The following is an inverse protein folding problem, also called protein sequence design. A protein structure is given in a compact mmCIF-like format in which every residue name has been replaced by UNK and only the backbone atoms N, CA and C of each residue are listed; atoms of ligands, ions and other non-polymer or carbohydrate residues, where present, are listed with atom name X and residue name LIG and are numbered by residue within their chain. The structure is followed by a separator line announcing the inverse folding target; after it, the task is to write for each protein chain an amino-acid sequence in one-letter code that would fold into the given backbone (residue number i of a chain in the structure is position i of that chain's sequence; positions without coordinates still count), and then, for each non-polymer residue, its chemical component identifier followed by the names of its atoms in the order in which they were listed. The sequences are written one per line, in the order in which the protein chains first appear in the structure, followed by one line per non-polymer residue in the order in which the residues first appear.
data_IF_293365181662
#
_entry.id   IF_293365181662
#
_cell.length_a   1.000
_cell.length_b   1.000
_cell.length_c   1.000
_cell.angle_alpha   90.00
_cell.angle_beta   90.00
_cell.angle_gamma   90.00
#
_symmetry.space_group_name_H-M   'P 1'
#
loop_
_entity.id
_entity.type
_entity.pdbx_description
1 polymer ?
#
# COMPACT_ATOMS: atom_id res chain seq x y z
N UNK A 1 -16.21 -17.57 -1.89
CA UNK A 1 -14.63 -16.71 -2.19
C UNK A 1 -14.43 -17.49 -3.04
N UNK A 2 -13.78 -16.42 -3.80
CA UNK A 2 -12.46 -16.45 -5.03
C UNK A 2 -11.35 -17.26 -4.63
N UNK A 3 -10.89 -18.69 -4.40
CA UNK A 3 -10.00 -19.21 -4.47
C UNK A 3 -8.66 -18.12 -4.33
N UNK A 4 -7.72 -18.22 -3.09
CA UNK A 4 -6.69 -17.76 -3.41
C UNK A 4 -5.47 -18.64 -3.38
N UNK A 5 -4.90 -18.82 -4.40
CA UNK A 5 -3.92 -19.56 -4.53
C UNK A 5 -2.34 -19.76 -3.51
N UNK A 6 -2.22 -20.51 -2.65
CA UNK A 6 -1.04 -20.52 -1.36
C UNK A 6 -0.12 -19.19 -1.56
N UNK A 7 -1.19 -18.64 -0.70
CA UNK A 7 -0.44 -17.38 -0.14
C UNK A 7 -0.60 -16.85 1.19
N UNK A 8 -1.03 -18.41 2.01
CA UNK A 8 -1.56 -18.80 3.13
C UNK A 8 -0.59 -17.87 4.51
N UNK A 9 0.78 -17.86 4.09
CA UNK A 9 1.83 -17.54 4.85
C UNK A 9 1.43 -16.74 5.50
N UNK A 10 1.61 -15.23 4.17
CA UNK A 10 1.69 -13.94 4.47
C UNK A 10 0.41 -13.53 4.11
N UNK A 11 -0.73 -14.13 4.58
CA UNK A 11 -1.84 -13.43 5.13
C UNK A 11 -2.09 -13.95 6.44
N UNK A 12 -1.21 -15.31 7.01
CA UNK A 12 -1.09 -15.11 8.49
C UNK A 12 -0.48 -14.47 8.96
N UNK A 13 0.78 -14.06 8.35
CA UNK A 13 1.25 -13.66 9.10
C UNK A 13 0.82 -11.45 9.11
N UNK A 14 0.01 -11.38 8.31
CA UNK A 14 -0.57 -9.61 8.26
C UNK A 14 -1.57 -9.67 9.04
N UNK A 15 -2.80 -11.30 9.32
CA UNK A 15 -3.32 -11.20 10.05
C UNK A 15 -3.12 -11.32 11.78
N UNK A 16 -1.65 -11.87 11.95
CA UNK A 16 -1.35 -11.72 13.15
C UNK A 16 -1.06 -10.51 13.45
N UNK A 17 -0.43 -9.62 12.20
CA UNK A 17 0.06 -8.04 12.66
C UNK A 17 -1.62 -7.28 13.17
N UNK A 18 -2.39 -7.32 12.24
CA UNK A 18 -3.40 -6.34 12.40
C UNK A 18 -4.72 -6.63 13.81
N UNK A 19 -4.04 -8.03 14.56
CA UNK A 19 -4.96 -8.46 15.89
C UNK A 19 -3.81 -8.10 16.87
N UNK A 20 -2.49 -7.66 16.35
CA UNK A 20 -1.59 -7.36 17.21
C UNK A 20 -0.96 -8.57 17.82
N UNK A 21 -1.16 -9.86 17.34
CA UNK A 21 -0.46 -11.16 17.92
C UNK A 21 1.29 -10.69 17.64
N UNK A 22 1.34 -10.03 16.83
CA UNK A 22 2.97 -9.72 16.54
C UNK A 22 2.90 -8.04 16.89
N UNK A 23 4.64 -7.42 17.25
CA UNK A 23 4.83 -6.28 17.69
C UNK A 23 5.44 -5.38 15.87
N UNK A 24 5.37 -6.14 14.89
CA UNK A 24 5.63 -5.36 13.75
C UNK A 24 4.34 -4.81 13.65
N UNK A 25 4.51 -3.62 12.35
CA UNK A 25 3.49 -3.15 12.28
C UNK A 25 3.62 -2.66 10.73
N UNK A 26 4.84 -2.90 10.12
CA UNK A 26 5.39 -2.39 9.11
C UNK A 26 5.66 -3.64 8.24
N UNK A 27 4.61 -3.91 7.04
CA UNK A 27 4.90 -5.39 6.14
C UNK A 27 5.58 -4.46 4.94
N UNK A 28 6.62 -4.98 4.34
CA UNK A 28 7.18 -4.96 3.07
C UNK A 28 6.96 -6.29 2.11
N UNK A 29 6.25 -6.31 1.24
CA UNK A 29 5.68 -7.22 -0.30
C UNK A 29 6.48 -7.01 -1.33
N UNK A 30 7.98 -7.58 -1.36
CA UNK A 30 8.45 -7.42 -2.43
C UNK A 30 8.11 -9.09 -3.40
N UNK A 31 7.97 -8.23 -4.90
CA UNK A 31 7.55 -9.44 -5.83
C UNK A 31 7.47 -9.27 -7.28
N UNK A 32 7.91 -9.88 -7.82
CA UNK A 32 8.37 -9.86 -9.80
C UNK A 32 6.75 -9.48 -10.00
N UNK A 33 6.74 -8.76 -11.21
CA UNK A 33 5.62 -8.42 -12.14
C UNK A 33 4.68 -9.82 -12.23
N UNK A 34 3.41 -9.98 -11.78
CA UNK A 34 2.25 -10.48 -11.78
C UNK A 34 2.72 -11.73 -10.87
N UNK A 35 3.16 -11.71 -9.97
CA UNK A 35 3.23 -12.61 -8.94
C UNK A 35 2.25 -12.77 -8.16
N UNK A 36 0.98 -11.91 -8.23
CA UNK A 36 -0.37 -11.94 -7.59
C UNK A 36 -0.20 -10.78 -5.95
N UNK A 37 0.95 -9.35 -6.31
CA UNK A 37 0.67 -8.31 -5.71
C UNK A 37 -0.47 -7.81 -5.23
N UNK A 38 -1.34 -7.72 -6.28
CA UNK A 38 -2.22 -6.61 -5.95
C UNK A 38 -3.33 -7.68 -5.90
N UNK A 39 -3.86 -8.75 -5.82
CA UNK A 39 -4.71 -9.67 -5.15
C UNK A 39 -4.45 -9.40 -3.99
N UNK A 40 -3.38 -10.09 -3.55
CA UNK A 40 -2.66 -10.24 -1.71
C UNK A 40 -2.86 -8.81 -1.18
N UNK A 41 -2.71 -7.82 -2.09
CA UNK A 41 -3.40 -6.73 -0.93
C UNK A 41 -5.04 -6.04 -0.44
N UNK A 42 -5.45 -7.08 -1.78
CA UNK A 42 -7.21 -6.87 -1.90
C UNK A 42 -7.51 -7.84 -1.17
N UNK A 43 -7.09 -9.20 -0.81
CA UNK A 43 -7.33 -9.59 0.71
C UNK A 43 -6.55 -9.08 1.69
N UNK A 44 -5.87 -8.79 1.71
CA UNK A 44 -5.50 -7.58 3.05
C UNK A 44 -6.38 -6.93 3.58
N UNK A 45 -6.77 -6.42 2.43
CA UNK A 45 -7.59 -4.82 2.38
C UNK A 45 -9.37 -5.91 3.13
N UNK A 46 -9.92 -6.85 2.16
CA UNK A 46 -10.84 -7.43 2.68
C UNK A 46 -10.96 -8.11 4.08
N UNK A 47 -9.75 -8.44 4.47
CA UNK A 47 -9.63 -9.18 6.07
C UNK A 47 -9.42 -8.35 7.32
N UNK A 48 -9.39 -6.95 6.98
CA UNK A 48 -9.43 -6.26 7.61
C UNK A 48 -10.59 -6.25 8.78
N UNK A 49 -10.12 -6.28 10.25
CA UNK A 49 -11.13 -5.83 11.12
C UNK A 49 -11.90 -4.99 11.18
N UNK A 50 -13.32 -5.26 11.68
CA UNK A 50 -14.33 -4.00 11.51
C UNK A 50 -14.02 -2.81 12.24
N UNK A 51 -13.33 -3.15 13.41
CA UNK A 51 -12.80 -1.93 14.02
C UNK A 51 -11.36 -1.25 13.23
N UNK A 52 -11.09 -1.78 12.61
CA UNK A 52 -9.83 -0.91 11.81
C UNK A 52 -10.33 -0.30 10.66
N UNK A 53 -9.88 1.27 10.62
CA UNK A 53 -9.98 1.98 8.86
C UNK A 53 -8.71 1.41 8.11
N UNK A 54 -9.20 1.74 6.75
CA UNK A 54 -7.80 1.79 5.44
C UNK A 54 -7.96 2.58 4.80
N UNK A 55 -6.97 3.02 4.24
CA UNK A 55 -6.69 3.09 2.80
C UNK A 55 -5.72 3.08 2.03
N UNK A 56 -6.14 2.97 0.82
CA UNK A 56 -5.22 2.38 -0.36
C UNK A 56 -4.56 3.45 -1.11
N UNK A 57 -3.65 3.83 -1.09
CA UNK A 57 -2.61 4.72 -1.98
C UNK A 57 -1.86 3.81 -2.89
N UNK A 58 -1.88 4.00 -4.30
CA UNK A 58 -1.19 3.46 -5.52
C UNK A 58 -0.49 4.21 -5.84
N UNK A 59 0.87 4.32 -5.78
CA UNK A 59 2.26 5.27 -6.08
C UNK A 59 2.65 5.20 -7.39
N UNK A 60 2.02 4.26 -8.54
CA UNK A 60 2.26 4.89 -9.41
C UNK A 60 1.39 6.29 -10.15
N UNK A 61 0.40 6.35 -9.71
CA UNK A 61 -0.10 7.90 -9.55
C UNK A 61 0.09 8.72 -9.24
N UNK A 62 1.44 9.06 -8.16
CA UNK A 62 1.78 9.40 -7.45
C UNK A 62 2.69 10.80 -8.08
N UNK A 63 1.98 11.02 -9.05
CA UNK A 63 3.29 12.14 -9.72
C UNK A 63 3.60 13.25 -8.83
N UNK A 64 2.16 13.87 -7.99
CA UNK A 64 2.47 14.96 -7.24
C UNK A 64 3.54 14.92 -6.21
N UNK A 65 4.10 13.71 -5.74
CA UNK A 65 4.73 13.39 -5.02
C UNK A 65 4.24 13.56 -3.44
N UNK A 66 4.69 13.83 -2.78
CA UNK A 66 4.29 13.46 -1.15
C UNK A 66 2.70 14.35 -0.74
N UNK A 67 2.42 15.41 -1.33
CA UNK A 67 0.93 15.71 -1.18
C UNK A 67 0.26 14.91 -1.93
N UNK A 68 0.15 13.70 -2.85
CA UNK A 68 -0.82 12.43 -2.86
C UNK A 68 -1.15 11.87 -2.18
N UNK A 69 0.25 11.43 -1.37
CA UNK A 69 -0.31 10.69 -0.15
C UNK A 69 -1.06 11.35 1.00
N UNK A 70 -0.70 12.37 1.58
CA UNK A 70 -1.46 13.29 2.22
C UNK A 70 -2.76 13.30 1.82
N UNK A 71 -3.40 13.65 0.82
CA UNK A 71 -4.67 14.20 0.14
C UNK A 71 -5.63 12.58 -0.62
N UNK A 72 -4.68 11.50 -0.36
CA UNK A 72 -5.37 10.34 -1.16
C UNK A 72 -5.93 9.85 0.72
N UNK A 73 -4.81 9.83 1.44
CA UNK A 73 -4.90 9.24 2.51
C UNK A 73 -6.40 10.27 3.95
N UNK A 74 -6.17 11.41 3.45
CA UNK A 74 -7.44 12.06 4.31
C UNK A 74 -9.08 12.06 2.93
N UNK A 75 -8.65 11.65 1.89
CA UNK A 75 -9.93 11.37 1.35
C UNK A 75 -10.57 10.26 2.19
N UNK A 76 -9.74 9.21 1.90
CA UNK A 76 -10.22 7.85 2.49
C UNK A 76 -10.14 7.59 3.67
N UNK A 77 -9.77 8.35 5.01
CA UNK A 77 -10.15 8.59 6.48
C UNK A 77 -11.07 9.47 6.91
N UNK A 78 -11.55 10.44 5.61
CA UNK A 78 -12.01 11.67 6.13
C UNK A 78 -11.64 13.32 6.16
N UNK A 79 -11.44 13.87 5.68
CA UNK A 79 -10.96 15.17 5.70
C UNK A 79 -10.88 16.30 7.65
N UNK A 80 -12.24 15.73 7.47
CA UNK A 80 -12.73 16.34 9.08
C UNK A 80 -11.53 15.93 10.19
N UNK A 81 -11.04 14.49 10.22
CA UNK A 81 -9.70 13.83 10.82
C UNK A 81 -8.78 14.27 11.03
N UNK A 82 -8.96 15.35 9.98
CA UNK A 82 -7.35 16.04 10.42
C UNK A 82 -7.08 17.14 10.29
N UNK A 83 -7.05 17.68 11.09
CA UNK A 83 -7.57 19.38 12.13
C UNK A 83 -5.89 20.01 11.81
N UNK A 84 -5.19 18.81 12.31
CA UNK A 84 -3.53 19.62 12.83
C UNK A 84 -2.98 19.65 11.28
N UNK A 85 -3.38 18.59 10.16
CA UNK A 85 -3.05 19.28 8.94
C UNK A 85 -3.72 20.08 8.06
N UNK A 86 -4.89 20.02 8.25
CA UNK A 86 -5.55 21.89 7.90
C UNK A 86 -4.77 22.67 8.40
N UNK A 87 -4.53 22.90 9.54
CA UNK A 87 -4.10 24.40 10.43
C UNK A 87 -2.84 24.44 9.75
N UNK A 88 -2.37 23.72 9.77
CA UNK A 88 -0.69 23.65 9.19
C UNK A 88 -0.05 23.80 7.80
N UNK A 89 -1.66 23.59 7.40
CA UNK A 89 -1.57 23.81 5.43
C UNK A 89 -1.91 25.18 5.35
N UNK A 90 -2.63 26.29 6.39
CA UNK A 90 -3.46 27.25 6.15
C UNK A 90 -2.65 28.34 6.79
N UNK A 91 -1.80 27.71 7.96
CA UNK A 91 -0.75 28.96 8.43
C UNK A 91 0.40 28.85 7.42
N UNK A 92 0.71 27.86 6.60
CA UNK A 92 2.03 28.39 5.09
C UNK A 92 0.67 29.08 4.02
N UNK A 93 -0.01 28.42 3.92
CA UNK A 93 -0.68 29.63 3.05
C UNK A 93 -0.93 31.12 3.21
N UNK A 94 -1.50 31.56 4.29
CA UNK A 94 -1.62 32.78 4.94
C UNK A 94 -0.32 33.41 5.08
N UNK A 95 0.75 32.93 5.28
CA UNK A 95 1.91 33.42 5.70
C UNK A 95 2.63 33.81 4.00
N UNK A 96 2.00 33.65 3.13
CA UNK A 96 2.63 34.03 1.72
C UNK A 96 1.92 34.73 0.60
N UNK A 97 0.63 35.93 1.30
CA UNK A 97 0.07 36.46 0.36
C UNK A 97 -1.72 35.84 0.23
N UNK A 98 -2.43 36.97 0.87
CA UNK A 98 -3.83 36.72 0.47
C UNK A 98 -4.65 36.07 -0.64
N UNK A 99 -4.98 34.74 -0.15
CA UNK A 99 -5.91 34.07 -1.09
C UNK A 99 -7.15 33.93 -1.08
N UNK A 100 -8.29 35.04 -1.53
CA UNK A 100 -9.54 35.09 -1.65
C UNK A 100 -10.39 34.06 -1.37
N UNK A 101 -11.14 33.41 -1.21
CA UNK A 101 -12.34 32.60 -0.91
C UNK A 101 -12.39 31.74 -2.74
N UNK A 102 -11.40 30.60 -2.61
CA UNK A 102 -11.80 29.93 -3.05
C UNK A 102 -11.57 28.19 -2.03
N UNK A 103 -12.29 27.70 -1.74
CA UNK A 103 -12.44 26.41 -1.70
C UNK A 103 -12.41 25.37 -2.69
N UNK A 104 -10.35 25.30 -3.12
CA UNK A 104 -9.90 24.72 -3.53
C UNK A 104 -9.33 23.16 -3.16
N UNK A 105 -9.69 22.45 -3.52
CA UNK A 105 -9.57 21.12 -3.22
C UNK A 105 -8.19 20.88 -2.68
N UNK A 106 -8.21 20.18 -1.39
CA UNK A 106 -7.01 19.77 -0.45
C UNK A 106 -6.17 19.30 -1.03
N UNK A 107 -5.75 19.07 -2.44
CA UNK A 107 -4.83 18.45 -2.34
C UNK A 107 -3.54 19.75 -3.26
N UNK A 108 -4.29 20.52 -3.95
CA UNK A 108 -3.76 21.87 -4.52
C UNK A 108 -2.92 22.70 -3.68
N UNK A 109 -3.48 23.09 -2.53
CA UNK A 109 -3.17 23.72 -1.32
C UNK A 109 -2.08 22.72 -0.36
N UNK A 110 -2.19 21.38 -0.46
CA UNK A 110 -0.38 20.60 -0.05
C UNK A 110 0.30 21.28 -1.30
N UNK A 111 0.20 20.72 -2.35
CA UNK A 111 1.31 21.60 -3.89
C UNK A 111 1.72 22.83 -3.29
N UNK A 112 0.78 23.36 -3.31
CA UNK A 112 1.40 25.38 -3.55
C UNK A 112 2.31 25.28 -2.25
N UNK A 113 1.93 24.74 -1.08
CA UNK A 113 2.68 24.99 0.12
C UNK A 113 3.96 24.13 0.04
N UNK A 114 4.12 23.24 -0.62
CA UNK A 114 5.56 22.21 -0.86
C UNK A 114 6.05 22.54 -2.26
N UNK A 115 5.89 23.20 -3.05
CA UNK A 115 6.23 23.62 -4.03
C UNK A 115 7.26 25.04 -4.20
N UNK A 116 7.86 25.17 -3.05
CA UNK A 116 8.71 26.35 -2.87
C UNK A 116 10.31 25.93 -3.26
N UNK A 117 10.71 26.89 -3.65
CA UNK A 117 12.06 27.21 -4.51
C UNK A 117 13.37 26.55 -3.34
N UNK A 118 13.44 26.72 -2.09
CA UNK A 118 14.43 26.60 -1.22
C UNK A 118 14.25 25.48 -0.98
N UNK A 119 15.27 24.67 -0.66
CA UNK A 119 14.99 22.98 -0.38
C UNK A 119 15.04 23.27 1.34
N UNK A 120 15.86 23.95 2.10
CA UNK A 120 15.76 24.10 3.52
C UNK A 120 14.34 24.19 3.84
N UNK A 121 13.69 25.11 3.49
CA UNK A 121 12.06 25.60 3.95
C UNK A 121 11.18 24.89 3.34
N UNK A 122 11.34 24.16 2.31
CA UNK A 122 10.45 22.65 2.14
C UNK A 122 10.91 21.56 2.75
N UNK A 123 11.87 21.32 3.38
CA UNK A 123 11.92 19.89 4.40
C UNK A 123 11.59 20.82 5.83
N UNK A 124 11.35 21.98 6.39
CA UNK A 124 10.94 22.41 7.48
C UNK A 124 9.28 22.06 6.99
N UNK A 125 9.09 22.98 6.08
CA UNK A 125 6.97 22.66 6.07
C UNK A 125 6.79 21.03 5.58
N UNK A 126 7.47 20.36 4.77
CA UNK A 126 7.65 19.26 4.85
C UNK A 126 7.61 18.65 6.56
N UNK A 127 8.43 18.59 7.14
CA UNK A 127 8.54 17.76 8.76
C UNK A 127 7.48 18.55 9.61
N UNK A 128 7.06 20.32 9.41
CA UNK A 128 5.62 19.93 9.99
C UNK A 128 4.46 19.77 9.58
N UNK A 129 4.36 19.33 8.14
CA UNK A 129 3.19 18.71 8.11
C UNK A 129 3.11 17.03 8.10
N UNK A 130 3.95 16.15 8.37
CA UNK A 130 4.36 15.37 8.72
C UNK A 130 3.81 15.21 9.36
N UNK A 131 4.49 16.06 10.70
CA UNK A 131 4.15 15.77 12.43
C UNK A 131 2.75 16.14 12.68
N UNK A 132 2.41 17.14 11.74
CA UNK A 132 0.54 17.21 12.11
C UNK A 132 -0.23 16.08 11.74
N UNK A 133 0.38 15.62 10.33
CA UNK A 133 -0.38 14.33 9.95
C UNK A 133 -0.78 13.21 10.62
N UNK A 134 0.52 12.81 11.40
CA UNK A 134 0.60 11.84 12.30
C UNK A 134 0.14 11.92 13.26
N UNK A 135 0.35 13.05 14.00
CA UNK A 135 -0.47 13.43 15.37
C UNK A 135 -2.33 12.98 15.04
N UNK A 136 -2.36 13.89 14.18
CA UNK A 136 -4.05 13.34 13.86
C UNK A 136 -4.29 11.86 13.21
N UNK A 137 -3.55 11.20 12.77
CA UNK A 137 -3.52 9.89 12.74
C UNK A 137 -3.86 8.91 14.13
N UNK A 138 -2.68 9.21 14.98
CA UNK A 138 -2.82 8.87 16.40
C UNK A 138 -3.47 9.15 17.00
N UNK A 139 -4.65 10.15 17.26
CA UNK A 139 -5.78 10.39 17.68
C UNK A 139 -6.40 9.82 17.53
N UNK A 140 -6.89 8.95 16.16
CA UNK A 140 -7.99 7.81 15.87
C UNK A 140 -8.21 7.12 16.84
N UNK A 141 -9.33 7.22 17.41
CA UNK A 141 -10.03 6.20 18.16
C UNK A 141 -9.96 4.53 17.87
N UNK A 142 -9.75 4.10 16.31
CA UNK A 142 -9.20 2.90 15.73
C UNK A 142 -8.58 2.83 14.93
N UNK A 143 -7.44 1.50 14.90
CA UNK A 143 -6.30 1.13 14.74
C UNK A 143 -6.61 1.56 12.71
N UNK A 144 -4.94 2.24 12.14
CA UNK A 144 -5.60 2.51 10.65
C UNK A 144 -4.53 1.49 9.89
N UNK A 145 -4.65 0.57 8.84
CA UNK A 145 -3.93 0.62 7.99
C UNK A 145 -3.91 1.15 6.50
N UNK A 146 -2.79 1.33 6.59
CA UNK A 146 -2.23 2.29 5.18
C UNK A 146 -1.64 1.26 4.18
N UNK A 147 -2.16 0.94 2.70
CA UNK A 147 -1.37 0.14 2.10
C UNK A 147 -1.05 0.90 0.60
N UNK A 148 0.39 1.26 0.37
CA UNK A 148 0.79 1.75 -0.54
C UNK A 148 1.66 1.05 -1.73
N UNK A 149 0.51 0.50 -2.70
CA UNK A 149 0.60 -0.37 -3.86
C UNK A 149 1.54 0.47 -4.98
N UNK A 150 2.74 -0.57 -5.89
CA UNK A 150 3.30 0.27 -6.46
C UNK A 150 4.25 0.91 -6.50
N UNK A 151 5.34 0.46 -5.20
CA UNK A 151 6.51 1.13 -4.22
C UNK A 151 7.61 1.96 -5.62
N UNK A 152 7.53 0.80 -6.46
CA UNK A 152 8.87 0.91 -7.67
C UNK A 152 8.69 2.03 -8.65
N UNK A 153 7.06 2.43 -8.43
CA UNK A 153 7.32 3.11 -9.22
C UNK A 153 6.90 4.79 -8.81
N UNK A 154 6.95 4.74 -7.68
CA UNK A 154 7.29 6.10 -7.03
C UNK A 154 8.52 7.13 -7.29
N UNK A 155 8.29 8.41 -7.39
CA UNK A 155 9.30 9.55 -7.86
C UNK A 155 10.50 8.88 -6.39
N UNK A 156 11.41 9.07 -7.44
CA UNK A 156 12.85 9.11 -6.18
C UNK A 156 12.54 9.59 -4.54
N UNK A 157 12.07 10.91 -4.63
CA UNK A 157 11.73 11.79 -3.28
C UNK A 157 10.99 11.20 -2.62
N UNK A 158 9.89 10.89 -3.34
CA UNK A 158 8.87 10.09 -2.71
C UNK A 158 9.02 8.64 -1.85
N UNK A 159 9.53 8.02 -2.81
CA UNK A 159 10.62 6.68 -2.44
C UNK A 159 11.43 6.91 -1.46
N UNK A 160 12.23 7.77 -0.90
CA UNK A 160 13.42 8.16 -0.25
C UNK A 160 12.63 8.61 1.24
N UNK A 161 11.64 9.63 0.98
CA UNK A 161 10.38 9.99 1.94
C UNK A 161 9.66 8.36 2.90
N UNK A 162 9.14 7.66 2.04
CA UNK A 162 8.44 7.11 2.48
C UNK A 162 9.35 5.65 3.17
N UNK A 163 10.36 5.51 2.90
CA UNK A 163 11.97 4.38 3.48
C UNK A 163 12.27 5.38 4.50
N UNK A 164 12.41 6.61 4.66
CA UNK A 164 12.83 7.47 5.56
C UNK A 164 12.12 7.61 6.85
N UNK A 165 11.39 9.22 6.64
CA UNK A 165 10.65 9.95 7.83
C UNK A 165 9.91 9.12 7.72
N UNK A 166 8.48 8.61 6.61
CA UNK A 166 7.46 8.66 7.10
C UNK A 166 7.52 7.00 7.96
N UNK A 167 8.05 6.10 7.35
CA UNK A 167 8.41 4.49 8.38
C UNK A 167 8.82 5.23 9.54
N UNK A 168 9.56 5.95 9.94
CA UNK A 168 10.27 6.44 11.61
C UNK A 168 8.82 6.58 12.35
N UNK A 169 7.91 7.31 11.90
CA UNK A 169 7.18 7.51 12.37
C UNK A 169 5.87 7.02 12.41
N UNK A 170 5.75 6.34 11.47
CA UNK A 170 4.98 4.53 11.66
C UNK A 170 5.36 3.70 12.98
N UNK A 171 6.66 4.02 12.96
CA UNK A 171 7.41 3.39 14.20
C UNK A 171 7.15 3.58 15.75
N UNK A 172 7.03 4.87 15.73
CA UNK A 172 6.49 5.71 17.18
C UNK A 172 4.61 5.56 16.82
N UNK A 173 4.03 5.05 15.61
CA UNK A 173 2.86 5.63 15.89
C UNK A 173 2.11 4.07 15.95
N UNK A 174 1.74 3.57 17.41
CA UNK A 174 1.50 2.33 17.85
C UNK A 174 -0.11 2.28 17.15
N UNK A 175 -1.00 2.97 16.58
CA UNK A 175 -2.12 3.08 16.04
C UNK A 175 -2.26 2.69 14.36
N UNK A 176 -0.91 2.93 13.81
CA UNK A 176 -0.98 2.80 12.48
C UNK A 176 -0.16 1.93 12.34
N UNK A 177 -0.44 0.97 11.09
CA UNK A 177 -0.12 -0.56 10.50
C UNK A 177 0.75 -0.21 8.55
N UNK A 178 0.87 -0.50 8.59
CA UNK A 178 1.51 0.05 7.14
C UNK A 178 2.14 -1.37 5.96
N UNK A 179 1.24 -1.58 5.05
CA UNK A 179 2.02 -2.92 4.13
C UNK A 179 2.32 -1.62 2.57
N UNK A 180 3.47 -2.23 2.54
CA UNK A 180 4.49 -1.54 1.49
C UNK A 180 4.49 -2.51 0.09
N UNK A 181 3.80 -2.48 -0.48
CA UNK A 181 4.47 -3.37 -1.68
C UNK A 181 4.72 -3.12 -3.04
N UNK A 182 5.91 -4.03 -3.64
CA UNK A 182 6.34 -3.57 -5.33
C UNK A 182 7.64 -4.68 -5.97
N UNK A 183 8.02 -4.10 -6.72
CA UNK A 183 8.88 -4.61 -7.31
C UNK A 183 9.98 -4.74 -6.73
N UNK A 184 10.68 -3.09 -6.25
CA UNK A 184 11.68 -2.86 -4.81
C UNK A 184 10.46 -2.42 -3.90
N UNK A 185 11.39 -2.71 -2.41
CA UNK A 185 10.64 -2.07 -1.72
C UNK A 185 11.91 -1.05 -0.84
N UNK A 186 10.87 -0.01 0.05
CA UNK A 186 12.20 0.60 1.22
C UNK A 186 13.94 -0.47 1.52
N UNK A 187 14.65 0.31 1.89
CA UNK A 187 15.74 0.12 2.11
C UNK A 187 15.50 -0.08 3.78
N UNK A 188 16.09 -0.66 4.42
CA UNK A 188 15.83 -0.93 5.98
C UNK A 188 16.42 0.22 6.58
N UNK A 189 16.03 0.98 7.50
CA UNK A 189 16.41 2.06 8.25
C UNK A 189 16.62 1.52 9.52
N UNK A 190 17.70 2.12 10.66
CA UNK A 190 17.47 2.02 11.96
C UNK A 190 16.83 2.16 12.75
N UNK A 191 15.84 3.00 12.29
CA UNK A 191 14.53 3.65 12.83
C UNK A 191 13.13 3.22 13.54
N UNK A 192 13.85 2.22 11.99
CA UNK A 192 12.06 1.14 11.73
C UNK A 192 12.38 -0.31 11.64
N UNK A 193 13.34 -0.73 11.93
CA UNK A 193 14.25 -1.84 11.91
C UNK A 193 13.61 -3.07 12.43
N UNK A 194 13.16 -2.60 13.80
CA UNK A 194 12.64 -3.68 15.09
C UNK A 194 10.91 -3.70 14.53
N UNK A 195 10.56 -2.89 13.34
CA UNK A 195 9.23 -2.74 13.72
C UNK A 195 8.60 -3.45 12.40
N UNK A 196 9.70 -3.61 11.18
CA UNK A 196 9.07 -4.41 10.08
C UNK A 196 9.23 -5.95 10.23
N UNK A 197 8.62 -6.50 8.91
CA UNK A 197 8.62 -7.55 8.24
C UNK A 197 8.69 -7.71 7.10
N UNK A 198 9.38 -7.87 6.03
CA UNK A 198 9.80 -8.08 4.82
C UNK A 198 9.40 -9.84 4.20
N UNK A 199 8.48 -9.55 3.54
CA UNK A 199 8.29 -11.20 2.64
C UNK A 199 7.93 -10.99 1.02
N UNK A 200 8.92 -12.05 0.59
CA UNK A 200 9.20 -11.75 -0.75
C UNK A 200 8.42 -13.00 -1.50
N UNK A 201 7.35 -12.74 -2.35
CA UNK A 201 6.30 -13.44 -3.24
C UNK A 201 7.45 -13.92 -4.26
N UNK A 202 6.81 -15.69 -4.08
CA UNK A 202 8.11 -16.33 -5.15
C UNK A 202 6.47 -17.46 -5.92
N UNK A 203 7.40 -17.78 -7.11
CA UNK A 203 6.30 -18.59 -7.80
C UNK A 203 5.55 -19.53 -7.07
N UNK A 204 4.68 -19.84 -6.73
CA UNK A 204 3.46 -20.91 -6.91
C UNK A 204 3.93 -22.26 -7.51
N UNK A 205 4.34 -23.22 -7.10
CA UNK A 205 5.18 -25.06 -7.77
C UNK A 205 4.05 -25.96 -7.32
N UNK A 206 3.19 -25.41 -6.39
CA UNK A 206 2.33 -26.29 -6.03
C UNK A 206 1.26 -26.94 -7.04
N UNK A 207 1.15 -27.79 -7.52
CA UNK A 207 -0.30 -27.88 -8.77
C UNK A 207 -1.72 -28.16 -8.05
N UNK A 208 -1.25 -28.84 -6.73
CA UNK A 208 -2.80 -28.83 -6.35
C UNK A 208 -3.58 -27.67 -5.71
N UNK A 209 -2.58 -26.56 -5.32
CA UNK A 209 -3.43 -25.29 -4.82
C UNK A 209 -3.80 -24.61 -6.13
N UNK A 210 -2.70 -24.75 -7.22
CA UNK A 210 -3.85 -24.31 -8.70
C UNK A 210 -4.86 -25.04 -8.97
N UNK A 211 -5.05 -26.61 -8.79
CA UNK A 211 -5.55 -27.15 -8.96
C UNK A 211 -7.00 -26.64 -8.46
N UNK A 212 -7.33 -26.13 -6.97
CA UNK A 212 -8.37 -25.88 -6.53
C UNK A 212 -8.70 -24.49 -6.25
N UNK A 213 -7.80 -23.55 -6.92
CA UNK A 213 -8.02 -22.19 -7.42
C UNK A 213 -8.76 -22.53 -8.60
N UNK A 214 -8.34 -23.14 -9.66
CA UNK A 214 -9.03 -23.56 -11.27
C UNK A 214 -10.96 -23.82 -10.74
N UNK A 215 -10.78 -24.82 -9.92
CA UNK A 215 -12.09 -25.42 -9.89
C UNK A 215 -13.04 -24.47 -9.29
N UNK A 216 -12.76 -23.66 -8.15
CA UNK A 216 -13.92 -22.27 -7.07
C UNK A 216 -13.12 -21.41 -8.31
N UNK A 217 -12.58 -20.85 -9.42
CA UNK A 217 -13.02 -19.93 -10.68
C UNK A 217 -14.00 -20.78 -11.53
N UNK A 218 -14.41 -21.64 -11.52
CA UNK A 218 -15.26 -22.55 -12.52
C UNK A 218 -14.26 -23.05 -13.72
N UNK A 219 -12.84 -22.79 -14.28
CA UNK A 219 -12.07 -23.24 -15.09
C UNK A 219 -12.62 -24.97 -15.26
N UNK A 220 -12.00 -24.89 -16.84
CA UNK A 220 -12.69 -26.59 -16.78
C UNK A 220 -11.40 -27.71 -16.73
N UNK A 221 -10.70 -27.21 -16.76
CA UNK A 221 -9.11 -27.97 -16.13
C UNK A 221 -9.32 -29.27 -15.69
N UNK A 222 -8.45 -30.20 -15.56
CA UNK A 222 -8.13 -31.56 -14.50
C UNK A 222 -6.81 -30.74 -14.12
N UNK A 223 -6.20 -32.30 -13.41
CA UNK A 223 -5.29 -31.78 -12.73
C UNK A 223 -3.65 -32.14 -13.52
N UNK A 224 -3.81 -32.79 -14.43
CA UNK A 224 -3.11 -33.31 -14.98
C UNK A 224 -2.60 -31.77 -16.55
N UNK A 225 -3.56 -30.96 -16.66
CA UNK A 225 -3.02 -30.08 -17.19
C UNK A 225 -2.88 -28.92 -16.39
N UNK A 226 -3.45 -28.75 -14.84
CA UNK A 226 -3.29 -27.89 -14.33
C UNK A 226 -1.62 -27.97 -14.46
N UNK A 227 -1.33 -29.55 -13.78
CA UNK A 227 0.42 -29.97 -13.49
C UNK A 227 1.09 -29.43 -14.76
N UNK A 228 0.63 -29.87 -16.07
CA UNK A 228 1.33 -29.15 -16.99
C UNK A 228 1.43 -27.68 -17.15
N UNK A 229 0.26 -26.91 -16.96
CA UNK A 229 0.80 -25.56 -16.74
C UNK A 229 1.42 -24.95 -15.66
N UNK A 230 1.51 -25.35 -14.39
CA UNK A 230 2.64 -25.34 -13.56
C UNK A 230 3.83 -25.46 -13.89
N UNK A 231 4.26 -26.64 -14.94
CA UNK A 231 5.70 -26.96 -15.40
C UNK A 231 5.90 -26.16 -16.24
N UNK A 232 5.15 -25.08 -17.40
CA UNK A 232 5.49 -24.79 -18.27
C UNK A 232 5.88 -23.02 -18.14
N UNK A 233 4.96 -22.29 -17.07
CA UNK A 233 4.84 -21.28 -16.33
C UNK A 233 5.85 -21.35 -15.27
N UNK A 234 6.34 -21.92 -14.64
CA UNK A 234 6.89 -22.49 -13.46
C UNK A 234 6.56 -22.06 -12.40
N UNK A 235 5.45 -21.96 -12.24
CA UNK A 235 4.68 -21.60 -11.29
C UNK A 235 4.83 -20.28 -11.15
N UNK A 236 4.56 -19.27 -12.18
CA UNK A 236 4.31 -17.97 -12.40
C UNK A 236 2.98 -17.59 -12.34
N UNK A 237 2.19 -16.86 -11.43
CA UNK A 237 0.66 -16.96 -11.43
C UNK A 237 -0.24 -16.19 -12.65
N UNK A 238 0.41 -14.84 -13.45
CA UNK A 238 -0.06 -14.10 -14.32
C UNK A 238 -0.40 -15.11 -15.57
N UNK A 239 1.14 -15.55 -16.28
CA UNK A 239 1.14 -16.86 -16.92
C UNK A 239 0.02 -17.73 -16.85
N UNK A 240 0.10 -18.39 -15.93
CA UNK A 240 -0.94 -19.40 -15.55
C UNK A 240 -2.44 -19.29 -16.03
N UNK A 241 -3.19 -17.97 -15.10
CA UNK A 241 -4.18 -17.28 -15.02
C UNK A 241 -4.31 -16.90 -16.62
N UNK A 242 -3.42 -15.70 -17.56
CA UNK A 242 -3.65 -15.72 -18.38
C UNK A 242 -3.91 -16.81 -19.92
N UNK A 243 -3.15 -17.62 -19.23
CA UNK A 243 -3.44 -18.98 -20.41
C UNK A 243 -4.53 -19.71 -20.04
N UNK A 244 -5.37 -20.03 -18.94
CA UNK A 244 -6.04 -20.24 -18.64
C UNK A 244 -7.45 -19.79 -19.04
N UNK A 245 -7.40 -18.30 -18.90
CA UNK A 245 -8.83 -17.54 -19.47
C UNK A 245 -8.50 -17.33 -21.24
N UNK A 246 -6.89 -17.72 -21.49
CA UNK A 246 -7.50 -17.76 -22.99
C UNK A 246 -7.46 -18.73 -23.75
N UNK A 247 -7.78 -20.22 -23.26
CA UNK A 247 -8.22 -21.74 -23.55
C UNK A 247 -9.59 -21.80 -23.28
N UNK A 248 -10.30 -21.22 -22.12
CA UNK A 248 -11.54 -21.06 -21.84
C UNK A 248 -12.18 -20.20 -23.05
N UNK A 249 -11.79 -18.73 -23.16
CA UNK A 249 -12.35 -17.93 -24.76
C UNK A 249 -12.50 -19.11 -26.15
N UNK A 250 -11.13 -19.49 -26.13
CA UNK A 250 -10.86 -20.53 -27.34
C UNK A 250 -12.11 -21.64 -27.43
N UNK A 251 -11.80 -21.98 -26.17
CA UNK A 251 -13.20 -23.51 -25.95
C UNK A 251 -14.42 -23.06 -26.34
N UNK A 252 -14.68 -21.76 -26.38
CA UNK A 252 -16.39 -20.78 -26.56
C UNK A 252 -16.92 -20.45 -27.62
N UNK A 253 -15.90 -20.05 -28.68
CA UNK A 253 -15.76 -20.09 -30.43
C UNK A 253 -15.88 -21.15 -31.26
#
# INVERSE_FOLDING_TARGET
MKHFVNRTNEMKLFRQMVIRDISQRILLIEAPAGYGKTNLLLQFERSVPENMKSAWVDLKSAQTGIPYIFSRIRRKLGEANFPRLATAVQQFLDGGIQVRENVQEGQDNLIQVLSVPDDSVRNFRLMTLQEAFFCDLCYFQRPILLILDTFNAAPESLAQWVGGGFLAEVADASNVFVVIAGQTIPRVSGEWTNCHHACRLTAILDPDEWYLYAKDAGFPFNRDQISMAVMIFEGWPAKIVETFEALVREQAQ
#
